data_IF_686068402239
#
_entry.id   IF_686068402239
#
_cell.length_a   1.000
_cell.length_b   1.000
_cell.length_c   1.000
_cell.angle_alpha   90.00
_cell.angle_beta   90.00
_cell.angle_gamma   90.00
#
_symmetry.space_group_name_H-M   'P 1'
#
loop_
_entity.id
_entity.type
_entity.pdbx_description
1 polymer ?
#
# COMPACT_ATOMS: atom_id res chain seq x y z
N UNK A 1 -5.09 17.42 10.33
CA UNK A 1 -5.70 16.39 10.22
C UNK A 1 -5.01 15.21 10.67
N UNK A 2 -5.34 14.43 11.89
CA UNK A 2 -4.75 13.27 12.23
C UNK A 2 -5.32 11.95 11.27
N UNK A 3 -4.70 11.27 10.82
CA UNK A 3 -5.12 10.10 9.85
C UNK A 3 -5.07 8.89 11.15
N UNK A 4 -6.18 8.05 11.71
CA UNK A 4 -6.48 6.70 12.49
C UNK A 4 -6.62 5.68 11.87
N UNK A 5 -6.13 4.39 12.02
CA UNK A 5 -6.63 3.22 10.97
C UNK A 5 -7.31 2.52 12.27
N UNK A 6 -8.43 1.65 11.93
CA UNK A 6 -8.92 0.89 12.82
C UNK A 6 -8.81 -0.76 12.72
N UNK A 7 -7.81 -1.36 13.57
CA UNK A 7 -7.94 -2.78 13.44
C UNK A 7 -8.93 -3.69 13.57
N UNK A 8 -9.41 -4.81 13.28
CA UNK A 8 -10.49 -5.30 13.75
C UNK A 8 -10.33 -6.88 13.54
N UNK A 9 -10.73 -7.96 14.57
CA UNK A 9 -10.56 -9.04 14.43
C UNK A 9 -11.32 -9.98 13.67
N UNK A 10 -12.46 -9.40 13.15
CA UNK A 10 -13.67 -9.60 11.75
C UNK A 10 -13.24 -8.35 10.66
N UNK A 11 -12.91 -8.90 9.48
CA UNK A 11 -12.89 -8.31 8.49
C UNK A 11 -11.91 -7.99 7.39
N UNK A 12 -11.65 -7.21 6.55
CA UNK A 12 -10.53 -6.80 5.83
C UNK A 12 -9.30 -5.51 6.90
N UNK A 13 -8.66 -5.64 6.03
CA UNK A 13 -7.34 -4.42 6.22
C UNK A 13 -8.20 -2.95 5.71
N UNK A 14 -7.82 -2.14 6.88
CA UNK A 14 -8.60 -0.40 7.06
C UNK A 14 -8.15 -0.41 5.34
N UNK A 15 -8.26 0.36 4.18
CA UNK A 15 -8.40 0.77 2.83
C UNK A 15 -7.39 1.59 2.94
N UNK A 16 -6.95 2.15 4.05
CA UNK A 16 -6.28 3.78 4.38
C UNK A 16 -5.35 3.37 4.53
N UNK A 17 -4.91 1.90 5.64
CA UNK A 17 -3.29 1.95 6.06
C UNK A 17 -2.20 1.40 5.37
N UNK A 18 -2.57 0.70 4.08
CA UNK A 18 -1.27 0.28 2.88
C UNK A 18 -1.20 1.87 1.94
N UNK A 19 -1.88 2.15 1.62
CA UNK A 19 -1.62 4.06 0.99
C UNK A 19 -0.76 4.56 1.59
N UNK A 20 -1.09 4.98 2.95
CA UNK A 20 -0.17 5.51 3.61
C UNK A 20 1.02 4.73 4.53
N UNK A 21 0.99 3.57 4.07
CA UNK A 21 2.51 2.85 4.61
C UNK A 21 3.28 2.91 3.46
N UNK A 22 2.90 2.60 2.21
CA UNK A 22 3.36 2.93 0.57
C UNK A 22 3.74 4.88 0.92
N UNK A 23 3.58 5.35 0.97
CA UNK A 23 3.84 6.56 1.17
C UNK A 23 4.98 6.78 1.90
N UNK A 24 4.52 6.61 3.32
CA UNK A 24 5.77 6.59 4.57
C UNK A 24 7.36 5.92 3.82
N UNK A 25 6.86 4.29 3.04
CA UNK A 25 8.19 3.76 3.16
C UNK A 25 8.46 4.53 1.30
N UNK A 26 8.20 5.51 0.86
CA UNK A 26 9.13 5.86 -0.23
C UNK A 26 10.27 6.30 0.14
N UNK A 27 11.21 5.68 -1.12
CA UNK A 27 12.54 5.87 -0.70
C UNK A 27 13.40 5.59 -2.27
N UNK A 28 14.64 5.76 -2.67
CA UNK A 28 15.31 5.36 -3.24
C UNK A 28 14.84 5.33 -4.73
N UNK A 29 14.51 4.59 -5.23
CA UNK A 29 14.06 4.67 -6.86
C UNK A 29 13.21 5.35 -7.10
N UNK A 30 11.88 5.31 -5.90
CA UNK A 30 10.25 5.22 -5.90
C UNK A 30 10.33 7.09 -5.19
N UNK A 31 11.41 7.99 -4.93
CA UNK A 31 11.56 8.98 -4.49
C UNK A 31 10.66 10.22 -5.39
N UNK A 32 11.21 9.91 -6.49
CA UNK A 32 10.69 10.72 -7.71
C UNK A 32 8.85 10.99 -7.66
N UNK A 33 8.21 10.24 -6.77
CA UNK A 33 6.77 10.56 -6.50
C UNK A 33 6.27 11.41 -5.89
N UNK A 34 7.42 12.23 -5.20
CA UNK A 34 7.53 12.46 -4.48
C UNK A 34 7.84 14.57 -5.31
N UNK A 35 8.21 14.37 -6.18
CA UNK A 35 8.20 15.36 -7.19
C UNK A 35 6.96 16.28 -7.20
N UNK A 36 7.01 17.51 -6.87
CA UNK A 36 6.07 18.35 -7.56
C UNK A 36 5.25 18.23 -8.53
N UNK A 37 5.69 17.75 -9.22
CA UNK A 37 4.60 17.42 -10.94
C UNK A 37 3.64 16.48 -10.31
N UNK A 38 3.73 15.39 -9.58
CA UNK A 38 3.00 14.57 -9.05
C UNK A 38 1.95 14.73 -8.13
N UNK A 39 2.58 15.94 -7.45
CA UNK A 39 1.79 16.60 -5.98
C UNK A 39 0.16 16.30 -6.01
N UNK A 40 -0.60 16.51 -7.01
CA UNK A 40 -2.07 16.36 -7.05
C UNK A 40 -2.06 14.40 -7.73
N UNK A 41 -1.36 14.08 -7.61
CA UNK A 41 -1.52 12.38 -8.33
C UNK A 41 -0.73 11.76 -7.46
N UNK A 42 -0.07 11.55 -6.25
CA UNK A 42 0.44 10.70 -5.64
C UNK A 42 -0.23 10.23 -5.00
N UNK A 43 -1.45 10.38 -4.09
CA UNK A 43 -2.25 9.67 -3.43
C UNK A 43 -3.18 8.89 -4.96
N UNK A 44 -3.37 8.83 -5.27
CA UNK A 44 -3.74 8.10 -7.11
C UNK A 44 -2.74 7.43 -6.98
N UNK A 45 -1.08 7.16 -7.14
CA UNK A 45 -0.25 6.08 -7.23
C UNK A 45 -0.38 5.25 -6.72
N UNK A 46 0.01 5.77 -4.91
CA UNK A 46 0.15 5.20 -3.56
C UNK A 46 -0.80 4.32 -2.98
N UNK A 47 -2.37 4.82 -3.50
CA UNK A 47 -3.51 3.36 -3.67
C UNK A 47 -3.03 2.31 -4.47
N UNK A 48 -2.44 2.07 -5.31
CA UNK A 48 -2.05 1.02 -6.04
C UNK A 48 -0.56 0.40 -5.67
N UNK A 49 0.16 -1.10 -5.49
CA UNK A 49 1.59 -0.93 -5.28
C UNK A 49 2.56 -0.15 -6.11
N UNK A 50 3.44 0.42 -5.47
CA UNK A 50 4.18 1.17 -6.23
C UNK A 50 5.43 0.27 -6.54
N UNK A 51 6.27 -0.39 -5.76
CA UNK A 51 7.36 -1.03 -6.63
C UNK A 51 7.33 -2.05 -5.57
N UNK A 52 8.15 -3.19 -5.69
CA UNK A 52 8.81 -4.47 -5.04
C UNK A 52 9.10 -4.21 -3.66
N UNK A 53 10.11 -3.28 -4.11
CA UNK A 53 11.38 -2.81 -2.75
C UNK A 53 10.10 -1.99 -1.46
N UNK A 54 9.46 -1.26 -1.95
CA UNK A 54 8.66 -0.40 -1.49
C UNK A 54 7.14 -1.51 -0.38
N UNK A 55 6.93 -2.50 -1.51
CA UNK A 55 5.71 -2.77 -1.23
C UNK A 55 6.53 -4.53 0.29
N UNK A 56 7.46 -4.79 -0.02
CA UNK A 56 8.49 -5.72 0.84
C UNK A 56 8.25 -4.76 2.20
N UNK A 57 9.41 -3.69 1.91
CA UNK A 57 9.40 -2.67 3.26
C UNK A 57 8.57 -2.36 4.15
N UNK A 58 6.77 -2.31 3.75
CA UNK A 58 6.09 -2.11 3.95
C UNK A 58 5.47 -2.76 4.57
N UNK A 59 5.11 -4.13 4.42
CA UNK A 59 4.67 -5.13 4.84
C UNK A 59 5.58 -5.57 5.61
N UNK A 60 7.12 -6.01 5.17
CA UNK A 60 8.02 -5.94 6.99
C UNK A 60 7.86 -5.22 7.75
N UNK A 61 7.88 -3.92 7.78
CA UNK A 61 7.52 -3.07 8.28
C UNK A 61 6.59 -2.89 9.37
N UNK A 62 5.31 -3.15 9.12
CA UNK A 62 3.84 -3.37 9.47
C UNK A 62 4.15 -4.73 10.30
N UNK A 63 4.25 -5.72 9.86
CA UNK A 63 4.36 -7.54 10.41
C UNK A 63 5.34 -6.65 12.15
N UNK A 64 6.31 -6.59 11.78
CA UNK A 64 7.43 -6.35 12.73
C UNK A 64 6.60 -5.29 13.59
N UNK A 65 6.08 -4.22 13.29
CA UNK A 65 5.28 -3.44 14.72
C UNK A 65 4.42 -4.25 15.27
N UNK A 66 3.32 -4.55 14.65
CA UNK A 66 2.68 -5.88 15.16
C UNK A 66 2.45 -6.53 15.95
N UNK A 67 4.08 -7.73 15.60
CA UNK A 67 4.57 -8.41 16.50
C UNK A 67 4.90 -8.03 17.64
N UNK A 68 5.66 -6.76 17.50
CA UNK A 68 6.23 -6.09 18.85
C UNK A 68 4.70 -5.70 19.66
N UNK A 69 3.92 -5.11 19.02
CA UNK A 69 2.78 -4.70 20.13
C UNK A 69 1.74 -6.28 20.31
N UNK A 70 1.95 -6.54 20.11
CA UNK A 70 1.42 -8.64 20.58
C UNK A 70 2.46 -8.79 21.80
N UNK A 71 3.85 -8.96 21.82
CA UNK A 71 4.48 -8.95 22.70
C UNK A 71 4.34 -8.25 23.95
N UNK A 72 4.13 -6.85 23.64
CA UNK A 72 3.58 -5.84 25.07
C UNK A 72 2.21 -6.21 25.72
N UNK A 73 1.22 -6.55 24.75
CA UNK A 73 0.32 -7.32 25.69
C UNK A 73 0.42 -7.30 27.16
N UNK A 74 1.80 -8.25 27.02
CA UNK A 74 2.17 -8.86 28.11
C UNK A 74 1.87 -10.01 29.00
N UNK A 75 0.35 -10.96 28.42
CA UNK A 75 -0.43 -11.70 29.01
C UNK A 75 -0.31 -13.08 27.83
N UNK A 76 -0.74 -14.06 28.18
CA UNK A 76 -1.11 -15.32 27.54
C UNK A 76 -2.91 -14.99 27.05
N UNK A 77 -2.98 -15.54 25.76
CA UNK A 77 -4.23 -15.85 25.69
C UNK A 77 -5.23 -17.12 26.07
N UNK A 78 -3.75 -18.14 27.11
CA UNK A 78 -5.13 -18.80 27.96
C UNK A 78 -5.12 -18.34 29.77
N UNK A 79 -4.09 -16.93 30.34
CA UNK A 79 -3.67 -16.77 31.05
C UNK A 79 -5.45 -15.73 31.40
N UNK A 80 -5.31 -14.93 30.12
CA UNK A 80 -6.79 -13.88 30.21
C UNK A 80 -8.36 -14.97 30.24
N UNK A 81 -7.93 -15.94 29.25
CA UNK A 81 -9.03 -16.79 29.74
C UNK A 81 -9.24 -17.72 31.02
N UNK A 82 -8.21 -17.68 31.53
CA UNK A 82 -8.84 -18.15 33.29
C UNK A 82 -9.27 -17.53 34.19
N UNK A 83 -8.74 -15.75 33.82
CA UNK A 83 -9.06 -14.67 34.82
C UNK A 83 -11.01 -14.55 34.49
N UNK A 84 -11.30 -14.76 32.82
CA UNK A 84 -12.26 -15.10 32.42
C UNK A 84 -13.16 -15.93 33.48
N UNK A 85 -12.62 -17.39 33.07
CA UNK A 85 -13.78 -18.13 33.82
C UNK A 85 -13.48 -18.59 34.88
N UNK A 86 -12.31 -17.49 36.19
CA UNK A 86 -12.50 -17.65 37.64
C UNK A 86 -13.75 -16.86 38.00
N UNK A 87 -14.62 -17.49 39.14
CA UNK A 87 -15.35 -17.14 39.42
C UNK A 87 -15.14 -16.13 40.45
N UNK A 88 -14.13 -15.90 41.24
CA UNK A 88 -13.45 -15.21 42.09
C UNK A 88 -12.38 -13.82 41.58
N UNK A 89 -12.80 -13.29 40.27
CA UNK A 89 -12.00 -12.42 39.29
C UNK A 89 -13.34 -11.26 39.66
N UNK A 90 -12.36 -10.29 39.96
CA UNK A 90 -13.66 -8.95 39.99
C UNK A 90 -13.79 -8.65 38.56
N UNK A 91 -15.18 -8.20 38.35
CA UNK A 91 -15.81 -7.15 37.10
C UNK A 91 -14.88 -6.68 36.41
N UNK A 92 -13.93 -5.64 36.98
CA UNK A 92 -13.09 -5.13 36.04
C UNK A 92 -11.31 -5.92 35.86
N UNK A 93 -11.40 -6.87 36.42
CA UNK A 93 -10.59 -8.03 35.44
C UNK A 93 -10.68 -8.47 34.21
N UNK A 94 -11.85 -9.06 34.48
CA UNK A 94 -12.91 -9.89 33.63
C UNK A 94 -12.60 -8.61 32.24
N UNK A 95 -13.15 -7.51 32.29
CA UNK A 95 -13.46 -7.10 31.29
C UNK A 95 -12.19 -6.92 30.62
N UNK A 96 -10.97 -6.18 31.94
CA UNK A 96 -9.49 -6.16 31.50
C UNK A 96 -9.12 -7.53 30.21
N UNK A 97 -9.51 -8.05 30.82
CA UNK A 97 -8.70 -9.72 30.58
C UNK A 97 -9.79 -9.79 28.79
N UNK A 98 -10.94 -9.78 28.42
CA UNK A 98 -12.13 -9.52 27.08
C UNK A 98 -11.15 -8.38 26.14
N UNK A 99 -10.61 -7.02 27.10
CA UNK A 99 -9.93 -6.28 26.09
C UNK A 99 -8.90 -7.11 25.16
N UNK A 100 -7.72 -7.17 26.15
CA UNK A 100 -6.80 -7.82 25.40
C UNK A 100 -6.97 -9.10 24.56
N UNK A 101 -7.73 -9.99 25.25
CA UNK A 101 -8.10 -10.89 24.20
C UNK A 101 -8.78 -10.35 22.48
N UNK A 102 -9.14 -9.44 22.82
CA UNK A 102 -9.93 -8.35 21.33
C UNK A 102 -8.89 -7.87 21.25
N UNK A 103 -8.23 -7.23 21.40
CA UNK A 103 -6.71 -6.65 21.04
C UNK A 103 -6.01 -7.52 19.97
N UNK A 104 -5.59 -8.45 20.96
CA UNK A 104 -4.66 -9.93 20.55
C UNK A 104 -5.33 -10.32 19.10
N UNK A 105 -6.37 -10.80 19.12
CA UNK A 105 -7.15 -11.24 18.33
C UNK A 105 -7.25 -10.24 16.84
N UNK A 106 -7.38 -8.73 16.85
CA UNK A 106 -7.18 -7.99 16.10
C UNK A 106 -5.94 -7.71 15.16
N UNK A 107 -5.29 -7.82 16.11
CA UNK A 107 -3.31 -7.78 16.01
C UNK A 107 -3.11 -9.36 14.65
N UNK A 108 -3.22 -10.09 15.63
CA UNK A 108 -3.43 -11.38 14.99
C UNK A 108 -4.00 -11.95 13.53
N UNK A 109 -5.08 -11.10 13.54
CA UNK A 109 -5.70 -10.88 12.24
C UNK A 109 -5.24 -10.11 11.04
N UNK A 110 -4.58 -9.04 11.70
CA UNK A 110 -4.00 -8.02 10.51
C UNK A 110 -2.52 -8.88 10.76
N UNK A 111 -1.43 -8.95 11.33
CA UNK A 111 -0.78 -9.92 10.61
C UNK A 111 -1.09 -11.12 9.58
N UNK A 112 -2.30 -11.91 9.70
CA UNK A 112 -1.96 -13.10 8.83
C UNK A 112 -2.18 -12.21 7.44
N UNK A 113 -3.23 -11.18 7.36
CA UNK A 113 -3.95 -10.63 6.15
C UNK A 113 -2.90 -9.86 6.14
N UNK A 114 -1.34 -9.42 6.57
CA UNK A 114 -0.32 -8.94 5.91
C UNK A 114 0.57 -10.14 5.52
N UNK A 115 0.61 -11.05 5.82
CA UNK A 115 1.37 -12.19 5.38
C UNK A 115 1.30 -12.70 4.06
N UNK A 116 -0.51 -12.54 3.84
CA UNK A 116 -0.84 -13.14 2.80
C UNK A 116 -0.76 -11.97 1.49
N UNK A 117 -0.78 -10.71 1.66
CA UNK A 117 -0.39 -9.47 1.42
C UNK A 117 1.23 -10.46 0.41
N UNK A 118 1.82 -10.51 1.58
CA UNK A 118 3.27 -10.60 1.31
C UNK A 118 3.36 -11.87 0.36
N UNK A 119 3.06 -12.92 -0.02
CA UNK A 119 2.41 -13.97 -1.03
C UNK A 119 2.30 -13.76 -1.93
N UNK A 120 1.39 -12.70 -2.04
CA UNK A 120 0.68 -12.54 -3.42
C UNK A 120 1.59 -11.22 -4.31
N UNK A 121 2.91 -10.63 -3.56
CA UNK A 121 3.57 -9.84 -4.12
C UNK A 121 3.94 -10.28 -5.47
N UNK A 122 4.12 -11.00 -6.26
CA UNK A 122 4.77 -11.38 -7.50
C UNK A 122 3.58 -11.66 -8.17
N UNK A 123 2.28 -11.36 -8.26
CA UNK A 123 1.23 -11.10 -8.76
C UNK A 123 0.74 -9.74 -9.07
N UNK A 124 0.95 -9.10 -7.98
CA UNK A 124 0.70 -7.51 -8.44
C UNK A 124 1.39 -6.64 -9.41
N UNK A 125 0.84 -5.61 -9.70
CA UNK A 125 1.04 -4.53 -10.95
C UNK A 125 1.30 -3.39 -10.22
N UNK A 126 3.18 -3.28 -10.49
CA UNK A 126 3.67 -2.02 -10.28
C UNK A 126 3.01 -0.69 -11.05
N UNK A 127 3.99 0.23 -10.38
CA UNK A 127 3.53 1.41 -10.74
C UNK A 127 4.44 1.62 -12.26
N UNK A 128 5.70 0.93 -12.56
CA UNK A 128 6.63 0.88 -13.87
C UNK A 128 5.53 0.25 -14.83
N UNK A 129 4.68 -0.87 -14.17
CA UNK A 129 3.83 -1.71 -15.39
C UNK A 129 2.90 -1.33 -15.74
N UNK A 130 2.21 -0.53 -14.96
CA UNK A 130 1.12 0.15 -15.56
C UNK A 130 1.48 1.51 -16.37
N UNK A 131 2.60 2.35 -16.35
CA UNK A 131 2.73 3.19 -16.63
C UNK A 131 3.25 2.66 -18.26
N UNK A 132 4.07 1.56 -18.46
CA UNK A 132 3.94 1.01 -20.22
C UNK A 132 3.08 0.68 -20.80
N UNK A 133 1.74 -0.02 -19.74
CA UNK A 133 0.62 0.00 -20.40
C UNK A 133 -0.69 0.86 -20.67
N UNK A 134 0.19 2.30 -20.28
CA UNK A 134 -0.81 3.92 -20.43
C UNK A 134 -0.14 4.06 -21.81
N UNK A 135 1.40 3.50 -22.16
CA UNK A 135 2.15 3.68 -23.49
C UNK A 135 1.04 3.16 -25.05
N UNK A 136 0.44 2.33 -24.58
CA UNK A 136 -0.55 1.73 -25.50
C UNK A 136 0.11 1.47 -26.85
N UNK A 137 0.93 0.31 -26.40
CA UNK A 137 1.97 -0.07 -27.35
C UNK A 137 1.66 -0.27 -28.93
N UNK A 138 0.53 -1.46 -28.62
CA UNK A 138 -0.59 -2.69 -29.25
C UNK A 138 -1.27 -1.74 -30.02
N UNK A 139 -1.88 -1.15 -29.93
CA UNK A 139 -2.57 -0.10 -30.52
C UNK A 139 -1.82 -0.21 -32.08
N UNK A 140 -3.12 -0.02 -33.46
CA UNK A 140 -2.62 0.31 -34.92
C UNK A 140 -1.66 1.33 -34.83
N UNK A 141 -0.84 1.01 -35.66
CA UNK A 141 0.25 2.79 -35.95
C UNK A 141 -0.96 3.34 -36.70
N UNK A 142 -1.15 4.86 -36.11
CA UNK A 142 -1.73 5.78 -36.93
C UNK A 142 -0.64 6.03 -38.38
N UNK A 143 -1.54 6.14 -39.42
CA UNK A 143 -1.16 6.68 -40.84
C UNK A 143 -0.09 8.03 -40.37
N UNK A 144 -0.74 8.90 -39.43
CA UNK A 144 0.32 9.81 -39.32
C UNK A 144 1.51 9.60 -38.77
N UNK A 145 1.45 9.20 -38.05
CA UNK A 145 2.91 8.11 -37.23
C UNK A 145 4.29 7.64 -37.44
N UNK A 146 3.75 7.24 -39.06
CA UNK A 146 4.82 6.69 -40.11
C UNK A 146 5.20 7.86 -40.63
N UNK A 147 6.65 8.00 -40.32
CA UNK A 147 8.00 8.81 -41.03
C UNK A 147 8.08 8.64 -42.41
N UNK A 148 7.96 8.88 -43.32
CA UNK A 148 8.25 8.11 -44.56
C UNK A 148 9.61 8.64 -45.11
N UNK A 149 10.90 8.07 -44.61
CA UNK A 149 12.21 8.75 -44.59
C UNK A 149 12.51 9.29 -46.60
N UNK A 150 11.27 8.67 -47.24
CA UNK A 150 11.94 9.13 -48.66
C UNK A 150 10.35 10.00 -49.01
N UNK A 151 10.21 10.50 -48.44
CA UNK A 151 9.16 11.62 -48.65
C UNK A 151 10.00 12.96 -48.32
N UNK A 152 10.21 13.56 -49.03
CA UNK A 152 11.01 15.33 -49.22
C UNK A 152 9.79 15.84 -48.63
N UNK A 153 10.02 16.24 -47.31
CA UNK A 153 9.00 17.76 -46.90
C UNK A 153 9.42 18.74 -47.87
N UNK A 154 8.55 18.96 -48.67
CA UNK A 154 8.69 20.24 -49.02
C UNK A 154 8.95 21.15 -48.79
N UNK A 155 10.10 22.39 -49.10
CA UNK A 155 10.18 22.97 -48.55
C UNK A 155 9.70 24.44 -48.51
N UNK A 156 8.09 24.24 -48.16
CA UNK A 156 7.34 25.74 -48.23
C UNK A 156 7.98 26.31 -47.72
N UNK A 157 8.20 27.37 -48.40
CA UNK A 157 9.56 28.16 -48.38
C UNK A 157 8.54 30.20 -47.79
N UNK A 158 7.53 29.50 -46.96
CA UNK A 158 6.62 31.09 -47.08
C UNK A 158 6.07 30.13 -45.17
N UNK A 159 6.44 30.12 -44.26
CA UNK A 159 6.29 30.12 -42.86
C UNK A 159 6.29 31.55 -42.62
N UNK A 160 4.82 32.20 -42.63
CA UNK A 160 4.29 33.15 -41.99
C UNK A 160 4.61 33.93 -40.41
N UNK A 161 5.70 32.72 -39.52
CA UNK A 161 5.98 33.45 -38.47
C UNK A 161 7.35 33.90 -38.26
N UNK A 162 7.75 34.40 -39.74
CA UNK A 162 9.27 34.95 -39.33
C UNK A 162 8.87 36.15 -40.28
N UNK A 163 8.44 37.35 -39.37
CA UNK A 163 8.91 38.59 -40.06
C UNK A 163 8.48 39.42 -39.02
#
# INVERSE_FOLDING_TARGET
>A
TEMTCTLKADGPLDESLLPFMRLVCIQSFDAFLLESVFRQEVWGFVNLPVSKDNEKLMLETLIATFEGALDDIGSSESEDMSIVRDASSTYRQVQAAYVRIGERSALKKTIYLLEQEMEEMDSKEYYQERRLKSLNLDRPVDESEIVDPNVEFGRERDAPWMR
#
